data_IF_267136011692
#
_entry.id   IF_267136011692
#
_cell.length_a   1.000
_cell.length_b   1.000
_cell.length_c   1.000
_cell.angle_alpha   90.00
_cell.angle_beta   90.00
_cell.angle_gamma   90.00
#
_symmetry.space_group_name_H-M   'P 1'
#
loop_
_entity.id
_entity.type
_entity.pdbx_description
1 polymer ?
#
# COMPACT_ATOMS: atom_id res chain seq x y z
N UNK A 1 2.31 11.37 9.41
CA UNK A 1 3.78 11.12 9.28
C UNK A 1 4.53 11.71 10.78
N UNK A 2 4.72 12.93 10.98
CA UNK A 2 5.41 13.20 12.06
C UNK A 2 5.21 12.40 13.04
N UNK A 3 4.50 11.51 13.23
CA UNK A 3 4.05 10.57 14.59
C UNK A 3 4.85 9.90 14.22
N UNK A 4 4.92 9.06 13.24
CA UNK A 4 5.72 7.80 13.20
C UNK A 4 7.10 7.34 12.98
N UNK A 5 7.57 8.66 12.95
CA UNK A 5 9.24 9.05 12.95
C UNK A 5 9.32 9.48 14.50
N UNK A 6 8.67 9.68 14.66
CA UNK A 6 8.64 9.65 16.50
C UNK A 6 8.89 8.78 17.73
N UNK A 7 7.89 7.74 17.15
CA UNK A 7 7.07 7.08 18.54
C UNK A 7 8.01 5.61 17.93
N UNK A 8 7.92 5.08 19.20
CA UNK A 8 8.96 3.78 18.82
C UNK A 8 8.08 2.47 18.34
N UNK A 9 8.73 1.48 17.90
CA UNK A 9 8.14 0.60 17.14
C UNK A 9 7.08 0.11 17.72
N UNK A 10 7.18 -0.35 18.88
CA UNK A 10 5.74 -0.87 20.14
C UNK A 10 4.61 0.11 19.59
N UNK A 11 5.14 1.60 19.92
CA UNK A 11 4.02 2.57 19.82
C UNK A 11 3.81 3.03 18.14
N UNK A 12 4.40 2.75 17.14
CA UNK A 12 4.21 2.53 15.89
C UNK A 12 3.20 1.24 15.47
N UNK A 13 3.54 0.11 16.00
CA UNK A 13 2.50 -1.32 16.10
C UNK A 13 1.33 -0.88 16.59
N UNK A 14 1.13 -0.49 17.98
CA UNK A 14 0.28 -0.44 18.82
C UNK A 14 -0.90 0.78 18.26
N UNK A 15 -0.39 1.78 17.80
CA UNK A 15 -1.49 2.99 17.75
C UNK A 15 -1.31 3.41 15.84
N UNK A 16 -0.23 3.64 15.35
CA UNK A 16 0.15 4.05 13.99
C UNK A 16 -0.15 2.91 12.96
N UNK A 17 0.12 1.39 12.91
CA UNK A 17 -0.70 0.83 12.22
C UNK A 17 -2.05 0.24 12.07
N UNK A 18 -2.22 0.23 13.04
CA UNK A 18 -4.13 0.14 13.53
C UNK A 18 -4.76 0.98 12.71
N UNK A 19 -4.08 2.51 12.86
CA UNK A 19 -5.10 3.77 11.95
C UNK A 19 -5.17 3.52 10.67
N UNK A 20 -3.50 3.43 10.36
CA UNK A 20 -3.08 3.12 8.45
C UNK A 20 -4.47 2.18 7.92
N UNK A 21 -4.35 0.89 8.80
CA UNK A 21 -4.85 -0.14 8.25
C UNK A 21 -6.70 -0.02 8.42
N UNK A 22 -6.95 0.69 8.71
CA UNK A 22 -8.16 1.01 8.59
C UNK A 22 -8.57 2.05 7.55
N UNK A 23 -7.51 2.91 7.52
CA UNK A 23 -7.48 3.76 5.87
C UNK A 23 -7.48 3.09 4.53
N UNK A 24 -6.85 1.58 4.53
CA UNK A 24 -7.14 1.14 3.35
C UNK A 24 -8.33 0.40 2.72
N UNK A 25 -9.12 0.65 3.92
CA UNK A 25 -10.38 0.11 3.95
C UNK A 25 -11.71 1.08 4.44
N UNK A 26 -11.16 2.88 3.99
CA UNK A 26 -11.86 3.74 4.40
C UNK A 26 -13.49 3.50 3.14
N UNK A 27 -14.59 4.20 3.98
CA UNK A 27 -15.48 4.54 2.84
C UNK A 27 -15.56 5.13 1.92
N UNK A 28 -14.43 6.70 2.04
CA UNK A 28 -14.13 7.20 1.04
C UNK A 28 -13.32 7.05 0.17
N UNK A 29 -13.40 6.75 -1.39
CA UNK A 29 -12.19 6.51 -1.89
C UNK A 29 -11.23 7.37 -1.88
N UNK A 30 -11.78 9.08 -1.58
CA UNK A 30 -10.60 10.14 -1.47
C UNK A 30 -9.38 9.57 -0.14
N UNK A 31 -9.99 8.68 0.59
CA UNK A 31 -8.83 8.23 1.54
C UNK A 31 -8.02 7.27 1.45
N UNK A 32 -8.70 6.04 0.72
CA UNK A 32 -7.92 5.13 0.25
C UNK A 32 -7.16 5.10 -0.99
N UNK A 33 -7.61 6.61 -2.16
CA UNK A 33 -6.41 7.08 -3.27
C UNK A 33 -5.55 7.85 -2.43
N UNK A 34 -5.44 8.45 -1.41
CA UNK A 34 -4.41 9.65 -0.41
C UNK A 34 -3.93 8.07 0.39
N UNK A 35 -3.94 6.88 0.70
CA UNK A 35 -3.28 6.12 1.07
C UNK A 35 -2.27 5.53 0.28
N UNK A 36 -2.74 5.00 -1.33
CA UNK A 36 -2.39 4.69 -2.28
C UNK A 36 -0.92 5.50 -2.69
N UNK A 37 -1.24 6.73 -2.77
CA UNK A 37 -0.51 8.10 -2.83
C UNK A 37 0.85 8.20 -2.15
N UNK A 38 0.89 7.92 -0.96
CA UNK A 38 1.43 8.28 -0.15
C UNK A 38 2.50 7.44 0.66
N UNK A 39 1.91 5.91 0.15
CA UNK A 39 2.33 4.74 0.48
C UNK A 39 3.99 4.52 0.67
N UNK A 40 4.46 5.21 -0.37
CA UNK A 40 6.01 4.74 -0.20
C UNK A 40 6.86 5.96 0.82
N UNK A 41 5.78 6.56 1.25
CA UNK A 41 6.40 7.46 2.52
C UNK A 41 6.10 6.57 3.88
N UNK A 42 4.88 6.39 3.88
CA UNK A 42 4.53 5.52 5.02
C UNK A 42 5.64 4.22 4.96
N UNK A 43 6.17 3.67 4.07
CA UNK A 43 7.14 2.48 4.07
C UNK A 43 8.26 3.22 4.57
N UNK A 44 8.89 4.37 4.18
CA UNK A 44 10.10 4.50 4.50
C UNK A 44 10.13 5.28 6.10
N UNK A 45 8.66 5.52 6.58
CA UNK A 45 8.61 6.56 8.04
C UNK A 45 8.13 4.90 9.07
N UNK A 46 7.89 3.83 8.83
CA UNK A 46 7.96 2.50 9.73
C UNK A 46 9.00 1.64 9.48
N UNK A 47 9.53 2.04 8.63
CA UNK A 47 10.48 0.66 8.36
C UNK A 47 10.31 -0.15 7.54
N UNK A 48 11.17 -1.15 7.11
CA UNK A 48 10.54 -2.51 6.21
C UNK A 48 10.02 -3.44 7.01
N UNK A 49 10.38 -4.07 8.67
CA UNK A 49 10.05 -4.63 9.33
C UNK A 49 8.16 -4.43 9.47
N UNK A 50 7.82 -3.72 10.07
CA UNK A 50 6.43 -3.06 10.10
C UNK A 50 5.89 -3.17 8.63
N UNK A 51 6.15 -2.39 7.61
CA UNK A 51 6.04 -2.65 6.42
C UNK A 51 5.28 -3.61 5.85
N UNK A 52 6.18 -4.61 5.75
CA UNK A 52 6.27 -6.34 5.31
C UNK A 52 5.22 -6.70 6.56
N UNK A 53 4.65 -6.53 7.49
CA UNK A 53 4.11 -7.66 8.87
C UNK A 53 2.60 -7.03 8.44
N UNK A 54 2.64 -5.63 8.53
CA UNK A 54 1.65 -4.68 9.03
C UNK A 54 0.22 -4.15 7.89
N UNK A 55 1.59 -3.85 6.54
CA UNK A 55 0.46 -2.76 5.66
C UNK A 55 0.49 -3.92 4.32
N UNK A 56 1.59 -4.43 3.95
CA UNK A 56 1.71 -4.89 2.67
C UNK A 56 0.52 -5.88 2.15
N UNK A 57 0.29 -6.55 3.21
CA UNK A 57 -1.26 -7.43 2.61
C UNK A 57 -2.55 -6.64 2.58
N UNK A 58 -2.67 -5.16 3.41
CA UNK A 58 -4.13 -4.39 3.52
C UNK A 58 -3.73 -3.76 1.87
N UNK A 59 -2.47 -2.97 2.32
CA UNK A 59 -2.19 -2.41 0.54
C UNK A 59 -2.70 -3.25 -0.49
N UNK A 60 -2.57 -4.46 -0.58
CA UNK A 60 -2.77 -5.55 -2.02
C UNK A 60 -4.59 -5.32 -2.12
N UNK A 61 -4.95 -4.40 -1.38
CA UNK A 61 -6.48 -4.64 -0.98
C UNK A 61 -6.81 -3.41 -2.17
N UNK A 62 -5.91 -2.08 -2.51
CA UNK A 62 -5.84 -1.03 -3.24
C UNK A 62 -5.61 -1.23 -4.65
N UNK A 63 -4.92 -2.48 -5.37
CA UNK A 63 -4.55 -3.13 -6.48
C UNK A 63 -6.17 -3.76 -6.99
N UNK A 64 -7.25 -4.06 -6.00
CA UNK A 64 -8.03 -4.66 -6.55
C UNK A 64 -9.47 -3.45 -6.10
N UNK A 65 -8.90 -2.33 -6.21
CA UNK A 65 -10.02 -1.38 -5.46
C UNK A 65 -10.84 -1.06 -6.14
N UNK A 66 -12.63 -0.46 -6.34
CA UNK A 66 -13.33 -0.40 -7.10
C UNK A 66 -13.08 0.38 -7.82
N UNK A 67 -12.44 1.72 -7.17
CA UNK A 67 -12.11 3.22 -8.37
C UNK A 67 -10.95 2.79 -8.98
N UNK A 68 -10.95 3.37 -10.21
CA UNK A 68 -9.92 2.98 -10.81
C UNK A 68 -8.69 4.02 -10.83
N UNK A 69 -9.14 5.56 -10.32
CA UNK A 69 -7.94 6.35 -9.61
C UNK A 69 -7.11 5.70 -8.50
N UNK A 70 -7.63 4.85 -7.63
CA UNK A 70 -7.26 4.19 -6.44
C UNK A 70 -6.00 3.45 -6.91
N UNK A 71 -6.82 2.25 -8.02
CA UNK A 71 -5.65 1.41 -8.49
C UNK A 71 -4.39 1.59 -9.28
N UNK A 72 -4.56 3.04 -10.08
CA UNK A 72 -3.86 3.53 -10.65
C UNK A 72 -2.49 4.06 -9.79
N UNK A 73 -3.10 4.78 -8.69
CA UNK A 73 -1.97 5.04 -7.87
C UNK A 73 -1.68 3.90 -6.88
N UNK A 74 -2.03 2.94 -6.80
CA UNK A 74 -1.94 1.67 -6.14
C UNK A 74 -0.36 0.95 -7.38
N UNK A 75 -0.89 1.25 -8.11
CA UNK A 75 0.25 0.61 -9.60
C UNK A 75 1.18 1.30 -9.15
N UNK A 76 1.54 2.85 -9.60
CA UNK A 76 2.22 3.43 -9.35
C UNK A 76 3.36 3.42 -8.02
N UNK A 77 2.32 3.10 -6.93
CA UNK A 77 3.08 3.20 -5.31
C UNK A 77 4.05 1.34 -5.40
N UNK A 78 3.77 0.44 -6.01
CA UNK A 78 4.07 -0.58 -6.52
C UNK A 78 5.74 -0.07 -7.04
N UNK A 79 5.45 0.03 -7.93
CA UNK A 79 6.60 0.78 -8.97
C UNK A 79 7.66 1.60 -8.02
N UNK A 80 7.47 2.52 -7.15
CA UNK A 80 7.98 3.35 -6.08
C UNK A 80 8.87 2.46 -5.09
N UNK A 81 8.14 0.90 -4.89
CA UNK A 81 8.04 0.22 -3.48
C UNK A 81 9.33 -0.64 -3.66
N UNK A 82 8.89 -1.29 -5.21
CA UNK A 82 10.00 -2.83 -5.77
C UNK A 82 11.16 -2.49 -5.88
N UNK A 83 11.67 -1.33 -5.29
CA UNK A 83 13.43 -1.48 -4.62
C UNK A 83 13.60 -1.78 -3.18
N UNK A 84 12.54 -1.23 -2.56
CA UNK A 84 12.45 -1.99 -0.85
C UNK A 84 11.68 -3.18 -0.15
N UNK A 85 11.33 -3.49 -1.58
CA UNK A 85 10.37 -4.84 -1.27
C UNK A 85 11.10 -5.81 -1.54
N UNK A 86 11.47 -7.19 -0.91
CA UNK A 86 12.58 -8.32 -1.48
C UNK A 86 11.22 -9.24 -2.13
N UNK A 87 12.61 -9.64 -3.29
CA UNK A 87 11.56 -10.93 -3.91
C UNK A 87 10.60 -11.61 -3.31
N UNK A 88 10.64 -12.03 -2.27
CA UNK A 88 10.01 -13.23 -1.83
C UNK A 88 8.40 -12.12 -1.33
N UNK A 89 8.38 -10.85 -1.03
CA UNK A 89 7.69 -10.03 -0.81
C UNK A 89 6.79 -10.09 -2.17
N UNK A 90 7.59 -9.35 -3.42
CA UNK A 90 6.71 -9.34 -4.73
C UNK A 90 6.47 -10.55 -5.11
N UNK A 91 6.91 -11.38 -4.84
CA UNK A 91 6.23 -13.10 -5.23
C UNK A 91 4.99 -13.08 -4.43
N UNK A 92 4.90 -13.20 -3.27
CA UNK A 92 3.84 -13.53 -2.43
C UNK A 92 2.90 -12.30 -2.07
N UNK A 93 2.85 -11.10 -2.58
CA UNK A 93 1.70 -10.49 -2.25
C UNK A 93 1.67 -9.78 -3.65
N UNK A 94 2.41 -8.75 -4.38
CA UNK A 94 2.33 -8.27 -5.34
C UNK A 94 2.00 -8.50 -6.77
N UNK A 95 3.01 -9.68 -6.98
CA UNK A 95 3.15 -10.83 -8.52
C UNK A 95 1.46 -11.03 -8.50
N UNK A 96 0.78 -11.92 -7.75
CA UNK A 96 -0.64 -12.74 -8.12
C UNK A 96 -1.18 -11.80 -8.23
N UNK A 97 -1.61 -10.42 -8.34
CA UNK A 97 -2.38 -9.23 -8.55
C UNK A 97 -2.08 -8.67 -10.11
N UNK A 98 -0.90 -8.92 -10.82
CA UNK A 98 -0.97 -8.47 -11.92
C UNK A 98 -1.66 -8.83 -12.94
N UNK A 99 -2.03 -10.27 -12.81
CA UNK A 99 -2.86 -11.10 -13.63
C UNK A 99 -4.27 -10.55 -13.71
N UNK A 100 -4.84 -10.07 -12.52
CA UNK A 100 -5.95 -9.37 -12.26
C UNK A 100 -5.58 -7.72 -12.93
N UNK A 101 -4.91 -7.12 -12.99
CA UNK A 101 -4.11 -5.80 -13.36
C UNK A 101 -4.43 -5.56 -14.59
N UNK A 102 -3.53 -6.69 -15.75
CA UNK A 102 -3.37 -6.98 -17.03
C UNK A 102 -5.14 -7.28 -17.98
N UNK A 103 -5.55 -7.24 -17.09
CA UNK A 103 -7.06 -7.23 -17.52
C UNK A 103 -8.37 -6.29 -17.01
N UNK A 104 -7.33 -5.24 -16.04
CA UNK A 104 -8.46 -4.41 -15.80
C UNK A 104 -9.04 -3.40 -16.98
N UNK A 105 -10.22 -2.71 -16.34
CA UNK A 105 -11.13 -2.31 -17.33
C UNK A 105 -10.99 -1.47 -17.68
N UNK A 106 -9.87 -0.07 -16.66
CA UNK A 106 -9.44 1.18 -17.09
C UNK A 106 -8.26 1.01 -18.01
N UNK A 107 -7.88 1.34 -19.14
CA UNK A 107 -6.37 1.44 -19.86
C UNK A 107 -5.51 1.68 -19.48
N UNK A 108 -5.67 3.06 -18.14
CA UNK A 108 -4.60 3.32 -17.58
C UNK A 108 -3.76 2.68 -16.33
N UNK A 109 -4.51 1.58 -15.98
CA UNK A 109 -4.03 0.78 -15.02
C UNK A 109 -3.28 -0.39 -15.65
N UNK A 110 -3.66 -0.92 -17.13
CA UNK A 110 -3.61 -1.76 -17.84
C UNK A 110 -1.86 -1.35 -18.63
N UNK A 111 -1.19 0.07 -18.67
CA UNK A 111 -0.30 0.39 -19.31
C UNK A 111 0.80 0.97 -18.16
#
# INVERSE_FOLDING_TARGET
MVMAEKFTEDDNRQYTVWALTSFFTDRSWRVRLSMAKYFDRLCKALGPDLTTSDLLQPFTGLLNDPEQDVRIAAVEAVQKCVSVLSVDQLQSFIIPQFSKLALDQAQPVRA
#
